data_IF_628075960137
#
_entry.id   IF_628075960137
#
_cell.length_a   1.000
_cell.length_b   1.000
_cell.length_c   1.000
_cell.angle_alpha   90.00
_cell.angle_beta   90.00
_cell.angle_gamma   90.00
#
_symmetry.space_group_name_H-M   'P 1'
#
loop_
_entity.id
_entity.type
_entity.pdbx_description
1 polymer ?
#
# COMPACT_ATOMS: atom_id res chain seq x y z
N UNK A 1 -6.54 -24.07 -29.62
CA UNK A 1 -6.97 -22.76 -28.89
C UNK A 1 -5.58 -22.54 -27.89
N UNK A 2 -4.92 -21.61 -27.69
CA UNK A 2 -3.86 -21.11 -26.93
C UNK A 2 -4.45 -20.83 -26.16
N UNK A 3 -4.55 -20.33 -24.60
CA UNK A 3 -4.92 -20.41 -23.56
C UNK A 3 -4.87 -18.75 -23.43
N UNK A 4 -5.64 -17.82 -23.37
CA UNK A 4 -5.77 -16.31 -23.50
C UNK A 4 -4.91 -16.27 -22.63
N UNK A 5 -3.49 -15.16 -22.69
CA UNK A 5 -2.39 -15.23 -21.91
C UNK A 5 -3.28 -14.16 -20.97
N UNK A 6 -3.71 -14.57 -19.70
CA UNK A 6 -3.81 -13.54 -18.35
C UNK A 6 -2.87 -12.61 -18.47
N UNK A 7 -3.38 -10.88 -18.64
CA UNK A 7 -2.30 -9.99 -18.42
C UNK A 7 -1.79 -10.33 -17.15
N UNK A 8 -0.53 -9.62 -17.24
CA UNK A 8 0.13 -10.39 -15.61
C UNK A 8 -0.17 -9.06 -15.02
N UNK A 9 -0.79 -9.31 -13.52
CA UNK A 9 -1.35 -8.73 -12.49
C UNK A 9 -0.51 -7.87 -12.11
N UNK A 10 -0.54 -6.58 -11.07
CA UNK A 10 -0.37 -5.39 -10.96
C UNK A 10 -0.19 -5.29 -9.62
N UNK A 11 0.93 -5.02 -8.98
CA UNK A 11 1.22 -4.03 -7.85
C UNK A 11 0.71 -2.93 -7.70
N UNK A 12 -0.09 -2.49 -6.69
CA UNK A 12 -0.53 -1.17 -6.59
C UNK A 12 0.19 -0.86 -4.93
N UNK A 13 1.45 0.11 -5.03
CA UNK A 13 1.77 0.04 -3.64
C UNK A 13 0.96 1.50 -3.18
N UNK A 14 0.15 1.68 -2.33
CA UNK A 14 -0.23 2.98 -1.57
C UNK A 14 0.93 3.60 -0.67
N UNK A 15 1.12 4.82 -0.36
CA UNK A 15 2.35 5.28 0.45
C UNK A 15 2.05 6.78 0.63
N UNK A 16 2.61 7.11 1.73
CA UNK A 16 1.85 8.72 2.40
C UNK A 16 2.59 8.32 3.56
N UNK A 17 2.69 9.73 4.34
CA UNK A 17 2.83 10.08 5.95
C UNK A 17 1.83 9.31 6.02
N UNK A 18 1.87 9.36 7.70
CA UNK A 18 1.43 8.60 9.01
C UNK A 18 0.07 9.91 9.29
N UNK A 19 -0.74 9.38 9.42
CA UNK A 19 -2.10 10.26 9.54
C UNK A 19 -2.63 10.92 8.25
N UNK A 20 -2.15 10.36 7.09
CA UNK A 20 -2.75 11.11 5.64
C UNK A 20 -4.15 9.78 5.48
N UNK A 21 -4.42 9.28 6.28
CA UNK A 21 -5.31 8.04 6.53
C UNK A 21 -5.13 7.05 5.21
N UNK A 22 -4.03 6.44 4.79
CA UNK A 22 -4.30 5.13 4.10
C UNK A 22 -5.15 4.21 4.13
N UNK A 23 -4.83 3.84 5.32
CA UNK A 23 -6.23 2.32 5.62
C UNK A 23 -7.10 2.39 5.42
N UNK A 24 -8.49 3.68 5.78
CA UNK A 24 -9.36 4.17 5.96
C UNK A 24 -9.46 4.44 4.18
N UNK A 25 -8.78 5.14 3.09
CA UNK A 25 -8.75 5.09 1.70
C UNK A 25 -9.15 3.71 1.06
N UNK A 26 -8.35 3.40 1.39
CA UNK A 26 -7.54 1.62 0.92
C UNK A 26 -9.00 1.00 1.26
N UNK A 27 -9.30 0.69 2.93
CA UNK A 27 -10.75 -0.27 3.34
C UNK A 27 -12.05 0.92 2.70
N UNK A 28 -12.18 1.92 2.43
CA UNK A 28 -13.41 2.24 2.26
C UNK A 28 -13.28 2.15 0.22
N UNK A 29 -12.03 1.97 -0.22
CA UNK A 29 -12.34 2.27 -2.15
C UNK A 29 -12.69 0.64 -2.23
N UNK A 30 -11.73 -0.43 -1.49
CA UNK A 30 -11.79 -1.64 -1.26
C UNK A 30 -13.29 -2.44 -1.35
N UNK A 31 -14.20 -1.86 -0.30
CA UNK A 31 -15.23 -2.15 -0.01
C UNK A 31 -16.47 -2.10 -0.91
N UNK A 32 -16.50 -1.42 -1.98
CA UNK A 32 -17.39 -1.10 -3.09
C UNK A 32 -16.81 -1.54 -4.49
N UNK A 33 -15.42 -2.49 -4.35
CA UNK A 33 -14.57 -3.22 -5.69
C UNK A 33 -15.07 -4.60 -5.86
N UNK A 34 -15.45 -5.10 -4.30
CA UNK A 34 -15.40 -6.46 -4.87
C UNK A 34 -16.06 -7.42 -5.94
N UNK A 35 -17.46 -7.58 -6.72
CA UNK A 35 -17.38 -8.04 -8.05
C UNK A 35 -16.77 -7.07 -9.08
N UNK A 36 -16.69 -6.33 -8.68
CA UNK A 36 -16.82 -5.32 -10.15
C UNK A 36 -14.96 -5.60 -11.05
N UNK A 37 -14.14 -5.84 -10.24
CA UNK A 37 -12.58 -6.06 -10.95
C UNK A 37 -12.16 -6.89 -9.98
N UNK A 38 -11.05 -7.76 -10.47
CA UNK A 38 -9.99 -8.55 -9.68
C UNK A 38 -9.10 -7.74 -8.98
N UNK A 39 -9.36 -6.97 -8.05
CA UNK A 39 -8.66 -6.27 -6.97
C UNK A 39 -8.46 -6.86 -5.56
N UNK A 40 -7.38 -6.85 -4.90
CA UNK A 40 -7.55 -7.46 -3.74
C UNK A 40 -6.17 -6.78 -2.61
N UNK A 41 -6.62 -6.89 -1.14
CA UNK A 41 -5.50 -6.26 -0.18
C UNK A 41 -4.94 -6.99 -0.14
N UNK A 42 -3.13 -7.14 -0.34
CA UNK A 42 -2.33 -7.67 0.64
C UNK A 42 -1.75 -7.89 1.92
N UNK A 43 -2.57 -8.57 2.56
CA UNK A 43 -2.44 -9.08 4.15
C UNK A 43 -1.15 -9.05 3.93
N UNK A 44 -0.48 -8.10 5.12
CA UNK A 44 0.37 -7.97 5.48
C UNK A 44 1.36 -8.46 6.46
N UNK A 45 2.46 -9.49 6.75
CA UNK A 45 3.11 -9.67 8.04
C UNK A 45 4.04 -8.32 8.84
N UNK A 46 3.74 -8.51 9.83
CA UNK A 46 4.71 -7.51 10.69
C UNK A 46 4.74 -7.36 12.32
N UNK A 47 6.20 -7.19 12.58
CA UNK A 47 6.60 -7.24 13.82
C UNK A 47 6.04 -6.16 15.38
N UNK A 48 4.37 -6.48 14.78
CA UNK A 48 3.53 -5.90 15.97
C UNK A 48 2.34 -6.70 16.47
N UNK A 49 1.89 -6.56 17.77
CA UNK A 49 0.70 -7.47 17.71
C UNK A 49 -0.31 -6.74 16.64
N UNK A 50 -1.53 -7.05 16.43
CA UNK A 50 -2.39 -6.63 15.93
C UNK A 50 -3.55 -5.88 17.30
N UNK A 51 -3.63 -4.52 16.23
CA UNK A 51 -4.02 -3.43 17.89
C UNK A 51 -5.59 -3.19 17.19
N UNK A 52 -6.52 -4.29 16.89
CA UNK A 52 -8.13 -4.00 16.45
C UNK A 52 -8.60 -2.73 16.08
N UNK A 53 -7.78 -2.03 15.64
CA UNK A 53 -7.92 -0.81 14.88
C UNK A 53 -7.48 -0.28 13.97
N UNK A 54 -6.21 -0.78 13.25
CA UNK A 54 -5.85 -0.76 12.36
C UNK A 54 -5.96 -1.88 11.08
N UNK A 55 -5.46 -1.87 10.12
CA UNK A 55 -5.94 -2.82 8.63
C UNK A 55 -5.09 -4.04 9.38
N UNK A 56 -5.81 -5.17 8.90
CA UNK A 56 -5.46 -6.73 9.04
C UNK A 56 -4.47 -7.50 8.52
N UNK A 57 -3.61 -7.64 9.31
CA UNK A 57 -2.18 -7.82 9.40
C UNK A 57 -2.07 -9.20 10.40
N UNK A 58 -1.21 -9.93 10.10
CA UNK A 58 -0.58 -11.09 10.31
C UNK A 58 0.70 -10.58 10.94
N UNK A 59 1.26 -11.51 12.60
CA UNK A 59 1.52 -10.66 13.48
C UNK A 59 2.73 -11.49 13.89
N UNK A 60 4.03 -11.33 13.54
CA UNK A 60 5.13 -12.57 14.09
C UNK A 60 6.01 -11.16 15.13
N UNK A 61 6.59 -12.47 16.38
CA UNK A 61 7.87 -11.39 16.90
C UNK A 61 9.31 -11.11 16.33
N UNK A 62 10.03 -10.41 16.79
CA UNK A 62 11.01 -10.43 15.71
C UNK A 62 11.72 -11.49 15.53
N UNK A 63 12.06 -12.24 16.47
CA UNK A 63 13.02 -13.71 15.79
C UNK A 63 11.67 -14.45 14.86
N UNK A 64 10.85 -14.61 14.95
CA UNK A 64 10.32 -15.21 14.08
C UNK A 64 9.98 -14.68 12.76
N UNK A 65 9.82 -13.39 12.67
CA UNK A 65 9.98 -12.33 11.51
C UNK A 65 11.28 -12.73 10.60
N UNK A 66 12.52 -12.92 11.51
CA UNK A 66 14.11 -13.41 11.10
C UNK A 66 14.28 -14.34 10.35
N UNK A 67 13.52 -14.82 10.81
CA UNK A 67 13.28 -16.95 10.39
C UNK A 67 12.96 -16.78 9.30
N UNK A 68 11.22 -16.80 8.86
CA UNK A 68 10.32 -16.38 8.02
C UNK A 68 11.36 -15.48 7.00
N UNK A 69 11.72 -14.76 6.94
CA UNK A 69 12.63 -13.83 5.94
C UNK A 69 13.70 -14.63 5.54
N UNK A 70 14.66 -15.32 6.15
CA UNK A 70 15.93 -16.11 6.18
C UNK A 70 15.73 -17.27 5.49
N UNK A 71 14.22 -18.20 5.24
CA UNK A 71 13.47 -19.22 4.74
C UNK A 71 12.79 -18.77 3.27
N UNK A 72 12.86 -17.18 3.23
CA UNK A 72 12.34 -16.68 1.93
C UNK A 72 10.97 -16.76 1.73
N UNK A 73 10.22 -16.36 2.91
CA UNK A 73 8.51 -16.68 2.78
C UNK A 73 8.30 -15.17 2.32
N UNK A 74 8.98 -14.32 2.00
CA UNK A 74 8.27 -13.01 2.04
C UNK A 74 8.96 -12.59 0.74
N UNK A 75 7.87 -11.92 -0.58
CA UNK A 75 8.41 -11.36 -1.74
C UNK A 75 8.99 -10.43 -1.67
N UNK A 76 8.18 -9.23 -0.74
CA UNK A 76 9.03 -8.06 -0.12
C UNK A 76 9.06 -7.97 1.08
N UNK A 77 10.31 -7.68 1.68
CA UNK A 77 10.62 -7.50 3.54
C UNK A 77 11.35 -6.32 3.24
N UNK A 78 11.00 -5.23 4.23
CA UNK A 78 11.58 -3.93 4.86
C UNK A 78 10.97 -3.72 6.33
N UNK A 79 11.93 -2.79 6.37
CA UNK A 79 12.05 -1.85 8.04
C UNK A 79 11.53 -0.69 8.14
N UNK A 80 10.26 0.03 8.81
CA UNK A 80 10.10 1.06 9.24
C UNK A 80 9.38 1.72 10.52
N UNK A 81 9.56 2.68 10.94
CA UNK A 81 9.58 3.27 12.57
C UNK A 81 9.70 2.04 13.75
N UNK A 82 10.93 1.04 13.25
CA UNK A 82 11.11 0.21 14.41
C UNK A 82 10.81 -1.18 14.40
N UNK A 83 9.72 -1.24 13.19
CA UNK A 83 9.21 -2.32 12.75
C UNK A 83 9.62 -3.24 11.58
N UNK A 84 9.48 -4.62 11.62
CA UNK A 84 9.38 -5.22 10.02
C UNK A 84 8.23 -5.30 9.72
N UNK A 85 8.50 -5.82 8.30
CA UNK A 85 6.93 -5.56 7.75
C UNK A 85 7.48 -6.57 6.26
N UNK A 86 6.57 -7.55 6.18
CA UNK A 86 6.49 -8.10 4.96
C UNK A 86 5.65 -8.43 4.42
N UNK A 87 5.55 -9.02 2.89
CA UNK A 87 4.60 -9.11 1.90
C UNK A 87 4.54 -10.96 1.57
N UNK A 88 3.75 -11.56 1.50
CA UNK A 88 4.07 -13.14 1.72
C UNK A 88 4.00 -13.39 0.57
N UNK A 89 4.95 -14.01 -0.52
CA UNK A 89 4.76 -14.39 -1.69
C UNK A 89 3.57 -15.25 -2.02
N UNK A 90 2.54 -15.59 -1.54
CA UNK A 90 0.67 -15.36 -1.62
C UNK A 90 0.47 -14.64 -2.82
N UNK A 91 1.03 -12.93 -2.87
CA UNK A 91 0.88 -12.15 -3.55
C UNK A 91 1.37 -12.47 -4.83
N UNK A 92 2.43 -12.89 -5.03
CA UNK A 92 3.12 -13.36 -5.86
C UNK A 92 1.77 -14.15 -7.04
N UNK A 93 0.89 -14.97 -6.35
CA UNK A 93 -0.11 -16.17 -6.90
C UNK A 93 -1.08 -15.27 -7.54
N UNK A 94 -1.62 -13.82 -6.82
CA UNK A 94 -2.83 -13.49 -7.11
C UNK A 94 -2.05 -12.80 -8.51
N UNK A 95 -0.87 -11.96 -8.34
CA UNK A 95 -0.08 -11.51 -9.47
C UNK A 95 -0.28 -12.46 -10.68
N UNK A 96 0.13 -13.17 -10.40
CA UNK A 96 0.15 -14.37 -12.10
C UNK A 96 -1.09 -14.61 -12.29
N UNK A 97 -2.34 -14.83 -11.52
CA UNK A 97 -3.80 -14.98 -11.95
C UNK A 97 -4.45 -13.23 -12.21
N UNK A 98 -4.03 -12.44 -12.93
CA UNK A 98 -4.29 -11.02 -13.17
C UNK A 98 -4.42 -10.36 -12.35
N UNK A 99 -4.68 -10.39 -11.29
CA UNK A 99 -5.18 -9.20 -9.82
C UNK A 99 -4.42 -8.24 -9.98
N UNK A 100 -5.23 -7.22 -9.44
CA UNK A 100 -4.53 -5.86 -8.98
C UNK A 100 -4.66 -6.23 -7.37
N UNK A 101 -3.16 -6.44 -6.98
CA UNK A 101 -3.17 -6.30 -5.56
C UNK A 101 -2.38 -5.28 -4.99
N UNK A 102 -3.44 -4.59 -3.93
CA UNK A 102 -3.47 -2.93 -3.16
C UNK A 102 -2.34 -3.59 -2.05
N UNK A 103 -1.12 -3.02 -1.86
CA UNK A 103 -0.78 -2.73 -0.73
C UNK A 103 -0.09 -1.92 0.58
N UNK A 104 -0.34 -1.33 1.20
CA UNK A 104 0.38 -0.46 1.62
C UNK A 104 1.89 -0.67 2.27
N UNK A 105 2.49 0.83 2.11
CA UNK A 105 3.95 0.15 1.53
C UNK A 105 4.32 1.43 2.49
N UNK A 106 5.81 1.44 2.39
CA UNK A 106 6.34 2.72 2.86
C UNK A 106 6.91 3.10 1.89
N UNK A 107 7.59 4.45 1.45
CA UNK A 107 8.13 5.27 0.90
C UNK A 107 9.53 4.54 0.26
N UNK A 108 10.09 4.23 1.44
CA UNK A 108 11.79 3.40 1.38
C UNK A 108 11.59 2.30 0.47
N UNK A 109 10.27 1.64 0.89
CA UNK A 109 9.88 -0.21 0.27
C UNK A 109 9.65 0.09 -1.40
N UNK A 110 9.70 1.08 -2.03
CA UNK A 110 9.15 1.84 -3.76
C UNK A 110 10.92 0.85 -4.31
N UNK A 111 11.68 1.15 -3.80
CA UNK A 111 12.94 1.15 -4.90
C UNK A 111 13.27 -0.57 -5.06
N UNK A 112 12.81 -1.45 -3.27
CA UNK A 112 12.95 -2.84 -3.73
C UNK A 112 11.68 -3.48 -4.18
N UNK A 113 10.80 -2.38 -4.10
CA UNK A 113 9.29 -2.82 -4.42
C UNK A 113 9.13 -3.01 -6.52
N UNK A 114 9.71 -1.62 -6.91
CA UNK A 114 10.22 -1.20 -8.09
C UNK A 114 11.35 -2.39 -9.05
N UNK A 115 12.39 -2.96 -7.91
CA UNK A 115 13.16 -4.17 -8.98
C UNK A 115 12.82 -5.35 -8.60
N UNK A 116 12.01 -5.48 -7.81
CA UNK A 116 10.80 -7.20 -7.35
C UNK A 116 10.15 -7.37 -8.80
N UNK A 117 9.05 -6.38 -8.89
CA UNK A 117 7.62 -6.53 -9.18
C UNK A 117 7.67 -6.06 -10.55
N UNK A 118 7.44 -6.78 -11.92
CA UNK A 118 7.34 -6.06 -12.92
C UNK A 118 7.08 -5.53 -13.02
N UNK A 119 5.47 -5.33 -13.11
CA UNK A 119 4.57 -3.58 -12.97
C UNK A 119 4.09 -3.10 -11.13
N UNK A 120 4.59 -2.69 -11.20
CA UNK A 120 4.17 -1.31 -10.30
C UNK A 120 3.53 0.47 -10.38
N UNK A 121 2.70 0.43 -9.86
CA UNK A 121 1.61 1.50 -9.75
C UNK A 121 2.19 2.09 -8.54
N UNK A 122 2.11 3.53 -8.17
CA UNK A 122 1.82 3.82 -7.27
C UNK A 122 1.04 5.04 -6.53
N UNK A 123 0.40 4.60 -5.69
CA UNK A 123 -0.57 5.77 -4.60
C UNK A 123 -0.07 6.58 -3.62
N UNK A 124 0.20 7.70 -4.07
CA UNK A 124 0.71 8.90 -3.23
C UNK A 124 -0.36 9.34 -2.37
N UNK A 125 -0.86 9.01 -1.01
CA UNK A 125 -1.84 9.41 -0.20
C UNK A 125 -0.81 10.61 0.44
N UNK A 126 -1.59 11.84 0.54
CA UNK A 126 -1.13 12.92 1.55
C UNK A 126 -1.93 13.73 2.44
N UNK A 127 -1.44 15.00 3.03
CA UNK A 127 -2.25 16.13 3.27
C UNK A 127 -1.80 17.15 3.55
N UNK A 128 -2.36 18.02 3.74
CA UNK A 128 -1.77 19.54 4.50
C UNK A 128 -1.21 19.09 5.97
N UNK A 129 0.14 19.78 5.97
CA UNK A 129 0.71 19.79 7.34
C UNK A 129 0.07 19.59 8.66
N UNK A 130 -0.96 20.93 8.24
CA UNK A 130 -1.93 21.12 9.53
C UNK A 130 -3.27 19.70 9.85
N UNK A 131 -3.49 19.36 8.71
CA UNK A 131 -4.44 18.23 8.85
C UNK A 131 -3.63 16.89 9.23
N UNK A 132 -2.23 16.86 9.31
CA UNK A 132 -1.59 15.84 9.72
C UNK A 132 -1.20 15.88 11.27
N UNK A 133 -1.00 17.05 12.13
CA UNK A 133 -0.73 17.06 12.76
C UNK A 133 -1.88 16.59 13.61
N UNK A 134 -2.90 17.65 13.49
CA UNK A 134 -4.44 17.63 14.00
C UNK A 134 -4.56 15.86 13.73
N UNK A 135 -4.73 15.30 12.51
CA UNK A 135 -4.98 13.28 12.79
C UNK A 135 -4.01 12.84 13.63
N UNK A 136 -2.96 13.03 14.13
CA UNK A 136 -1.95 12.21 14.87
C UNK A 136 -2.22 12.77 16.25
N UNK A 137 -1.94 14.18 16.59
CA UNK A 137 -2.52 14.86 17.78
C UNK A 137 -3.70 13.63 18.69
N UNK A 138 -5.01 13.29 17.81
CA UNK A 138 -6.05 13.16 18.24
C UNK A 138 -6.14 11.45 18.26
N UNK A 139 -5.18 10.66 18.26
CA UNK A 139 -4.98 9.56 18.73
C UNK A 139 -4.31 9.45 19.99
N UNK A 140 -3.56 10.10 20.75
CA UNK A 140 -3.46 10.57 22.19
C UNK A 140 -2.21 10.01 21.85
N UNK A 141 -1.71 9.34 21.26
CA UNK A 141 -0.32 8.66 21.98
C UNK A 141 1.44 9.11 21.68
N UNK A 142 1.23 10.22 21.35
CA UNK A 142 2.54 11.18 20.95
C UNK A 142 2.61 12.56 21.48
N UNK A 143 3.65 12.92 21.97
CA UNK A 143 3.88 14.35 22.12
C UNK A 143 4.13 15.20 20.79
N UNK A 144 3.56 16.79 21.08
CA UNK A 144 3.72 17.40 19.72
C UNK A 144 5.09 17.53 19.71
N UNK A 145 6.25 17.16 20.41
CA UNK A 145 7.62 17.37 19.58
C UNK A 145 7.92 15.93 19.17
N UNK A 146 6.92 14.87 18.79
CA UNK A 146 6.85 13.51 18.31
C UNK A 146 6.65 13.65 17.21
N UNK A 147 5.49 14.42 17.11
CA UNK A 147 4.50 14.54 15.87
C UNK A 147 5.71 15.26 14.78
N UNK A 148 6.31 16.31 15.35
CA UNK A 148 6.81 17.83 14.64
C UNK A 148 8.09 16.77 13.73
N UNK A 149 8.55 16.04 14.41
CA UNK A 149 9.47 15.28 14.42
C UNK A 149 9.22 13.93 13.40
N UNK A 150 8.15 13.60 13.52
CA UNK A 150 7.38 12.90 12.28
C UNK A 150 7.22 13.93 11.13
N UNK A 151 6.68 14.77 10.76
CA UNK A 151 6.21 15.55 10.04
C UNK A 151 7.70 16.26 9.39
N UNK A 152 8.82 16.69 10.09
CA UNK A 152 10.28 17.25 9.67
C UNK A 152 11.09 16.31 8.98
N UNK A 153 10.41 15.30 8.60
CA UNK A 153 10.93 14.19 7.66
C UNK A 153 9.87 13.85 6.34
N UNK A 154 9.37 14.75 6.31
CA UNK A 154 8.46 15.15 4.99
C UNK A 154 9.79 15.30 4.08
N UNK A 155 10.20 14.36 2.77
CA UNK A 155 11.00 14.97 1.88
C UNK A 155 9.54 14.88 0.90
N UNK A 156 9.99 15.58 -0.26
CA UNK A 156 9.81 16.07 -1.14
C UNK A 156 9.76 13.96 -2.06
N UNK A 157 8.44 13.38 -2.65
CA UNK A 157 8.43 12.14 -3.03
C UNK A 157 8.40 12.17 -4.07
N UNK A 158 9.59 11.47 -5.02
CA UNK A 158 9.60 11.02 -6.17
C UNK A 158 9.32 9.64 -6.52
N UNK A 159 8.30 9.31 -7.59
CA UNK A 159 8.32 7.85 -7.55
C UNK A 159 9.40 7.51 -8.33
N UNK A 160 9.61 5.98 -8.01
CA UNK A 160 10.60 5.56 -8.86
C UNK A 160 10.35 5.01 -10.03
N UNK A 161 11.28 5.19 -11.17
CA UNK A 161 11.28 5.03 -12.63
C UNK A 161 10.61 3.75 -13.14
N UNK A 162 10.06 3.61 -14.38
CA UNK A 162 9.39 2.38 -14.75
C UNK A 162 8.30 2.09 -14.35
N UNK A 163 7.82 2.93 -13.16
CA UNK A 163 6.32 2.07 -13.04
C UNK A 163 5.03 2.63 -13.99
N UNK A 164 4.39 1.63 -14.12
CA UNK A 164 2.74 1.49 -14.58
C UNK A 164 2.37 2.76 -14.84
N UNK A 165 2.09 3.42 -13.44
CA UNK A 165 1.33 4.75 -13.27
C UNK A 165 1.20 5.40 -11.56
N UNK A 166 1.71 6.69 -11.51
CA UNK A 166 1.20 7.28 -10.46
C UNK A 166 0.30 8.06 -10.42
N UNK A 167 -0.42 8.29 -9.47
CA UNK A 167 -1.33 9.26 -8.47
C UNK A 167 -1.03 9.66 -7.31
N UNK A 168 -0.98 11.15 -6.71
CA UNK A 168 -1.16 11.96 -5.99
C UNK A 168 -2.77 12.22 -5.30
N UNK A 169 -3.24 11.37 -4.24
CA UNK A 169 -4.40 11.42 -3.48
C UNK A 169 -4.19 12.38 -2.42
N UNK A 170 -4.81 13.46 -2.49
CA UNK A 170 -4.82 14.73 -1.38
C UNK A 170 -5.72 14.67 -0.53
N UNK A 171 -5.80 13.94 0.61
CA UNK A 171 -6.96 13.40 1.62
C UNK A 171 -7.14 14.02 2.80
N UNK A 172 -8.19 15.62 1.90
CA UNK A 172 -8.93 16.55 2.81
C UNK A 172 -9.90 16.13 3.09
N UNK A 173 -10.90 16.78 3.72
CA UNK A 173 -12.32 16.54 3.93
C UNK A 173 -12.35 15.09 4.00
N UNK A 174 -14.00 15.14 3.74
CA UNK A 174 -14.73 13.91 3.92
C UNK A 174 -13.81 12.19 3.23
N UNK A 175 -12.91 11.08 3.89
CA UNK A 175 -12.58 10.38 3.49
C UNK A 175 -12.87 9.89 2.19
N UNK A 176 -14.67 9.64 1.71
CA UNK A 176 -14.94 8.82 0.73
C UNK A 176 -14.76 9.61 -0.48
N UNK A 177 -13.90 10.74 -0.39
CA UNK A 177 -13.85 11.92 -1.46
C UNK A 177 -12.43 11.03 -2.11
N UNK A 178 -11.82 10.78 -1.25
CA UNK A 178 -10.24 10.32 -1.18
C UNK A 178 -10.66 8.95 -1.96
N UNK A 179 -11.37 8.13 -1.05
CA UNK A 179 -11.39 6.42 -1.45
C UNK A 179 -12.32 6.41 -3.11
N UNK A 180 -13.44 7.37 -3.26
CA UNK A 180 -13.50 7.19 -4.53
C UNK A 180 -12.30 7.73 -5.75
N UNK A 181 -11.53 8.40 -5.34
CA UNK A 181 -10.36 8.70 -6.32
C UNK A 181 -9.47 7.83 -6.34
N UNK A 182 -9.33 7.02 -5.24
CA UNK A 182 -8.72 5.89 -5.13
C UNK A 182 -9.31 4.40 -6.51
N UNK A 183 -10.61 4.06 -5.99
CA UNK A 183 -11.61 3.11 -6.10
C UNK A 183 -11.04 3.48 -8.07
N UNK A 184 -11.47 4.62 -8.68
CA UNK A 184 -11.75 4.97 -9.70
C UNK A 184 -10.37 4.82 -10.54
N UNK A 185 -9.08 4.61 -9.52
CA UNK A 185 -7.85 4.31 -10.37
C UNK A 185 -7.29 2.82 -10.59
N UNK A 186 -7.71 2.12 -9.27
CA UNK A 186 -7.71 0.64 -9.25
C UNK A 186 -8.88 0.25 -10.31
N UNK A 187 -10.01 0.49 -10.54
CA UNK A 187 -10.93 -0.14 -11.80
C UNK A 187 -10.37 0.31 -13.01
N UNK A 188 -8.74 1.37 -13.16
CA UNK A 188 -8.75 1.59 -14.45
C UNK A 188 -7.61 0.25 -14.58
N UNK A 189 -6.82 0.26 -13.22
CA UNK A 189 -5.70 -0.25 -13.18
C UNK A 189 -5.83 -1.91 -13.45
N UNK A 190 -7.39 -2.68 -13.38
CA UNK A 190 -7.65 -3.31 -13.47
C UNK A 190 -8.65 -4.17 -15.05
N UNK A 191 -8.90 -2.96 -15.49
CA UNK A 191 -9.14 -2.87 -16.71
C UNK A 191 -8.90 -3.75 -17.42
N UNK A 192 -9.51 -4.50 -18.74
CA UNK A 192 -8.52 -5.39 -19.69
C UNK A 192 -8.00 -3.91 -20.44
N UNK A 193 -6.10 -4.65 -21.51
CA UNK A 193 -6.14 -3.99 -22.29
C UNK A 193 -7.04 -3.55 -23.70
N UNK A 194 -7.54 -2.83 -23.76
CA UNK A 194 -8.35 -2.95 -25.33
C UNK A 194 -7.30 -2.97 -26.50
N UNK A 195 -7.65 -4.65 -26.98
CA UNK A 195 -6.67 -5.09 -28.45
C UNK A 195 -6.94 -3.28 -29.37
N UNK A 196 -5.07 -2.81 -29.42
CA UNK A 196 -4.85 -2.16 -30.40
C UNK A 196 -5.76 -3.21 -32.17
N UNK A 197 -6.87 -2.48 -32.51
CA UNK A 197 -7.20 -2.88 -34.30
C UNK A 197 -6.07 -2.54 -34.86
#
# INVERSE_FOLDING_TARGET
>A
MSPDAVSPGLLVAVVGPSGAGKDTLIRLALADIGAEAPVQLARRVITRPPDGGSEDHDSLDAAGFARAEAEGAFCLAWRAHGLAYGLPRSVEAGLAEGVVVVANLSRRSLGDAASRFARLAVVEVTAPREVLVGRIAARGRESAAEIERRLARQVEFEPPPGIVSYVRIENVGAPETGAARLRTHLLRLAAPAIPSR
#
